data_IF_923661512200
#
_entry.id   IF_923661512200
#
_cell.length_a   1.000
_cell.length_b   1.000
_cell.length_c   1.000
_cell.angle_alpha   90.00
_cell.angle_beta   90.00
_cell.angle_gamma   90.00
#
_symmetry.space_group_name_H-M   'P 1'
#
loop_
_entity.id
_entity.type
_entity.pdbx_description
1 polymer ?
#
# COMPACT_ATOMS: atom_id res chain seq x y z
N UNK A 1 -39.30 12.38 -29.58
CA UNK A 1 -39.17 11.41 -29.45
C UNK A 1 -39.89 10.57 -29.61
N UNK A 2 -40.04 9.76 -30.27
CA UNK A 2 -41.32 8.36 -30.78
C UNK A 2 -41.32 7.42 -29.28
N UNK A 3 -42.07 6.99 -28.56
CA UNK A 3 -42.49 6.36 -27.42
C UNK A 3 -42.07 4.85 -27.44
N UNK A 4 -41.25 4.43 -28.23
CA UNK A 4 -40.29 3.82 -28.16
C UNK A 4 -38.92 4.17 -27.61
N UNK A 5 -38.51 5.09 -27.95
CA UNK A 5 -36.99 5.57 -27.18
C UNK A 5 -36.95 5.60 -26.08
N UNK A 6 -38.27 5.94 -25.29
CA UNK A 6 -38.26 6.69 -23.91
C UNK A 6 -38.20 5.17 -23.47
N UNK A 7 -39.30 4.15 -23.70
CA UNK A 7 -39.20 2.71 -23.18
C UNK A 7 -37.55 2.25 -23.45
N UNK A 8 -36.55 2.34 -24.40
CA UNK A 8 -35.21 1.76 -24.28
C UNK A 8 -34.65 2.12 -23.21
N UNK A 9 -34.30 3.27 -22.92
CA UNK A 9 -33.81 4.46 -22.15
C UNK A 9 -33.78 3.57 -20.59
N UNK A 10 -35.54 4.00 -20.41
CA UNK A 10 -35.82 3.67 -19.06
C UNK A 10 -35.51 2.06 -18.77
N UNK A 11 -35.72 1.04 -19.71
CA UNK A 11 -35.58 0.00 -19.47
C UNK A 11 -34.17 -0.27 -19.32
N UNK A 12 -33.01 0.43 -20.78
CA UNK A 12 -31.52 0.43 -20.23
C UNK A 12 -31.00 0.51 -18.68
N UNK A 13 -31.85 1.77 -18.49
CA UNK A 13 -31.30 1.97 -16.86
C UNK A 13 -31.62 1.49 -15.99
N UNK A 14 -33.15 0.76 -15.95
CA UNK A 14 -33.34 -0.59 -15.06
C UNK A 14 -32.40 -1.66 -14.94
N UNK A 15 -32.12 -1.99 -16.28
CA UNK A 15 -31.06 -3.11 -16.17
C UNK A 15 -29.65 -2.52 -15.94
N UNK A 16 -29.12 -1.46 -16.26
CA UNK A 16 -27.52 -1.18 -15.70
C UNK A 16 -27.69 -1.07 -14.22
N UNK A 17 -28.94 -0.56 -13.75
CA UNK A 17 -28.78 -0.64 -12.17
C UNK A 17 -29.09 -2.18 -11.72
N UNK A 18 -29.63 -3.30 -12.01
CA UNK A 18 -29.40 -4.33 -11.56
C UNK A 18 -28.03 -4.96 -11.60
N UNK A 19 -27.25 -4.73 -13.01
CA UNK A 19 -25.97 -4.97 -12.69
C UNK A 19 -25.07 -4.45 -11.65
N UNK A 20 -25.50 -2.83 -11.12
CA UNK A 20 -24.40 -2.06 -10.54
C UNK A 20 -25.05 -3.13 -9.07
N UNK A 21 -26.60 -3.35 -8.81
CA UNK A 21 -26.20 -3.79 -7.63
C UNK A 21 -25.76 -4.99 -7.06
N UNK A 22 -26.17 -6.01 -8.36
CA UNK A 22 -25.41 -7.29 -8.04
C UNK A 22 -23.60 -6.94 -8.25
N UNK A 23 -23.06 -6.76 -8.76
CA UNK A 23 -21.73 -6.28 -9.12
C UNK A 23 -21.29 -5.74 -7.17
N UNK A 24 -21.64 -4.61 -7.02
CA UNK A 24 -21.84 -4.50 -5.77
C UNK A 24 -21.87 -4.86 -4.54
N UNK A 25 -22.67 -5.84 -4.52
CA UNK A 25 -22.97 -6.74 -3.58
C UNK A 25 -21.93 -7.62 -3.49
N UNK A 26 -21.56 -8.21 -4.82
CA UNK A 26 -20.58 -9.39 -5.28
C UNK A 26 -18.98 -8.75 -4.61
N UNK A 27 -18.73 -7.02 -5.12
CA UNK A 27 -17.48 -6.56 -4.50
C UNK A 27 -17.97 -6.60 -3.29
N UNK A 28 -18.68 -6.71 -2.61
CA UNK A 28 -18.45 -6.61 -0.93
C UNK A 28 -18.39 -7.94 -0.28
N UNK A 29 -19.11 -9.02 -0.90
CA UNK A 29 -18.98 -10.41 -0.39
C UNK A 29 -18.14 -11.30 -0.69
N UNK A 30 -17.36 -10.86 -1.43
CA UNK A 30 -15.96 -11.95 -2.24
C UNK A 30 -14.91 -10.89 -1.65
N UNK A 31 -13.44 -12.12 -1.69
CA UNK A 31 -12.43 -11.39 -1.91
C UNK A 31 -12.39 -10.36 -3.69
N UNK A 32 -10.94 -9.09 -3.55
CA UNK A 32 -11.04 -8.99 -4.89
C UNK A 32 -10.98 -9.03 -5.98
N UNK A 33 -12.00 -8.72 -7.26
CA UNK A 33 -11.89 -9.37 -8.52
C UNK A 33 -11.58 -8.09 -9.44
N UNK A 34 -10.69 -8.18 -10.20
CA UNK A 34 -10.57 -6.80 -10.96
C UNK A 34 -11.91 -7.07 -12.09
N UNK A 35 -11.65 -7.74 -12.43
CA UNK A 35 -13.37 -8.20 -13.42
C UNK A 35 -14.71 -7.41 -12.84
N UNK A 36 -15.00 -7.89 -11.44
CA UNK A 36 -16.58 -7.52 -10.71
C UNK A 36 -16.25 -6.11 -10.52
N UNK A 37 -14.80 -5.29 -9.82
CA UNK A 37 -14.44 -3.88 -9.66
C UNK A 37 -14.80 -3.07 -10.91
N UNK A 38 -13.91 -3.55 -11.86
CA UNK A 38 -13.98 -3.07 -13.02
C UNK A 38 -15.55 -3.13 -13.98
N UNK A 39 -15.84 -4.26 -13.56
CA UNK A 39 -17.20 -3.84 -14.53
C UNK A 39 -18.39 -3.14 -13.39
N UNK A 40 -18.61 -3.18 -12.28
CA UNK A 40 -18.74 -2.41 -11.51
C UNK A 40 -19.11 -0.84 -11.87
N UNK A 41 -17.64 -0.19 -11.97
CA UNK A 41 -16.97 1.17 -12.22
C UNK A 41 -17.37 1.52 -13.57
N UNK A 42 -16.98 0.47 -14.75
CA UNK A 42 -17.24 1.08 -15.80
C UNK A 42 -19.03 1.49 -16.22
N UNK A 43 -19.65 0.41 -15.56
CA UNK A 43 -21.58 0.28 -15.48
C UNK A 43 -21.69 1.04 -15.14
N UNK A 44 -20.94 1.40 -13.82
CA UNK A 44 -21.46 2.88 -13.16
C UNK A 44 -21.28 4.29 -14.03
N UNK A 45 -20.14 4.13 -14.09
CA UNK A 45 -20.16 5.53 -15.56
C UNK A 45 -20.87 5.40 -16.41
N UNK A 46 -21.28 4.53 -17.21
CA UNK A 46 -21.92 4.61 -18.26
C UNK A 46 -23.54 4.76 -17.82
N UNK A 47 -23.97 4.55 -16.46
CA UNK A 47 -25.29 4.52 -15.77
C UNK A 47 -25.45 6.25 -15.75
N UNK A 48 -24.13 6.83 -14.63
CA UNK A 48 -24.06 8.72 -14.84
C UNK A 48 -25.14 9.14 -16.21
N UNK A 49 -24.26 8.68 -17.56
CA UNK A 49 -24.51 9.02 -19.19
C UNK A 49 -26.21 8.66 -19.25
N UNK A 50 -26.33 7.28 -18.73
CA UNK A 50 -28.20 6.78 -18.96
C UNK A 50 -29.13 7.81 -18.13
N UNK A 51 -28.33 7.94 -16.81
CA UNK A 51 -29.40 8.90 -15.98
C UNK A 51 -29.74 10.64 -16.78
N UNK A 52 -28.49 10.86 -16.72
CA UNK A 52 -28.70 12.45 -17.42
C UNK A 52 -29.44 12.16 -18.38
N UNK A 53 -29.44 11.12 -19.63
CA UNK A 53 -30.64 11.35 -20.29
C UNK A 53 -32.12 10.57 -20.12
N UNK A 54 -31.96 9.73 -19.17
CA UNK A 54 -33.22 10.03 -18.49
C UNK A 54 -33.68 11.07 -17.90
N UNK A 55 -33.30 12.16 -17.26
CA UNK A 55 -33.73 13.24 -16.73
C UNK A 55 -34.04 13.89 -17.83
N UNK A 56 -33.10 14.29 -19.00
CA UNK A 56 -33.30 15.34 -19.86
C UNK A 56 -34.88 14.72 -20.56
N UNK A 57 -34.81 13.38 -20.43
CA UNK A 57 -36.29 13.24 -21.10
C UNK A 57 -37.36 13.14 -20.25
N UNK A 58 -37.33 13.25 -19.15
CA UNK A 58 -38.21 13.33 -18.31
C UNK A 58 -38.44 14.79 -17.38
N UNK A 59 -38.02 15.89 -18.26
CA UNK A 59 -37.67 17.22 -17.17
C UNK A 59 -39.03 17.69 -16.67
N UNK A 60 -39.77 17.61 -17.49
CA UNK A 60 -41.09 18.41 -17.24
C UNK A 60 -42.23 17.84 -15.92
N UNK A 61 -41.84 16.13 -16.21
CA UNK A 61 -41.86 15.65 -14.59
C UNK A 61 -41.34 15.80 -13.41
N UNK A 62 -40.04 15.61 -13.72
CA UNK A 62 -38.74 15.95 -12.85
C UNK A 62 -39.17 17.06 -11.79
N UNK A 63 -39.27 18.27 -12.73
CA UNK A 63 -39.26 20.22 -12.12
C UNK A 63 -40.45 20.18 -11.15
N UNK A 64 -41.92 19.03 -11.56
CA UNK A 64 -42.39 19.23 -10.19
C UNK A 64 -41.97 18.47 -8.60
N UNK A 65 -40.54 17.85 -8.76
CA UNK A 65 -40.15 16.93 -6.90
C UNK A 65 -39.22 18.19 -6.94
N UNK A 66 -38.47 19.01 -7.68
CA UNK A 66 -37.27 20.06 -7.40
C UNK A 66 -37.95 21.34 -6.58
N UNK A 67 -39.31 21.49 -6.63
CA UNK A 67 -40.11 22.25 -5.43
C UNK A 67 -40.49 21.68 -4.31
N UNK A 68 -40.25 20.18 -4.50
CA UNK A 68 -40.84 20.30 -3.26
C UNK A 68 -40.14 20.22 -1.83
N UNK A 69 -40.60 20.06 -0.84
CA UNK A 69 -39.62 20.32 0.67
C UNK A 69 -38.87 18.41 0.72
N UNK A 70 -39.85 17.86 0.09
CA UNK A 70 -39.02 16.71 0.26
C UNK A 70 -37.45 16.27 -0.19
N UNK A 71 -37.62 17.49 -1.30
CA UNK A 71 -35.86 17.59 -2.17
C UNK A 71 -34.94 18.04 -0.92
N UNK A 72 -35.19 18.99 -0.03
CA UNK A 72 -34.32 19.15 0.68
C UNK A 72 -33.80 18.27 2.05
N UNK A 73 -34.80 17.66 2.20
CA UNK A 73 -35.09 16.15 3.43
C UNK A 73 -34.20 15.06 2.47
N UNK A 74 -34.69 14.51 1.15
CA UNK A 74 -33.34 13.82 1.08
C UNK A 74 -32.23 14.11 0.19
N UNK A 75 -31.33 15.15 0.13
CA UNK A 75 -30.56 16.06 -0.04
C UNK A 75 -29.89 16.29 0.99
N UNK A 76 -30.76 16.54 2.64
CA UNK A 76 -29.76 16.76 3.85
C UNK A 76 -29.50 15.30 4.28
N UNK A 77 -30.39 14.14 4.15
CA UNK A 77 -30.10 12.43 4.50
C UNK A 77 -29.09 12.38 3.50
N UNK A 78 -28.74 12.32 2.52
CA UNK A 78 -27.82 12.23 1.27
C UNK A 78 -26.36 12.89 1.36
N UNK A 79 -26.13 13.90 2.41
CA UNK A 79 -25.45 15.09 2.52
C UNK A 79 -25.11 14.09 3.91
N UNK A 80 -26.14 13.73 4.67
CA UNK A 80 -25.62 13.58 6.20
C UNK A 80 -24.75 11.96 6.01
N UNK A 81 -25.57 11.16 5.05
CA UNK A 81 -24.63 9.69 4.63
C UNK A 81 -23.56 9.86 4.20
N UNK A 82 -23.20 10.82 3.13
CA UNK A 82 -22.12 11.11 2.61
C UNK A 82 -20.76 11.40 3.88
N UNK A 83 -21.34 12.33 4.32
CA UNK A 83 -20.48 12.94 5.83
C UNK A 83 -20.04 11.69 6.49
N UNK A 84 -21.14 11.05 6.86
CA UNK A 84 -21.12 10.14 7.74
C UNK A 84 -19.97 9.01 7.02
N UNK A 85 -19.98 8.41 6.43
CA UNK A 85 -19.17 7.74 5.62
C UNK A 85 -17.79 8.18 5.16
N UNK A 86 -17.56 9.44 5.19
CA UNK A 86 -16.26 10.42 5.28
C UNK A 86 -15.53 10.09 6.30
N UNK A 87 -16.44 10.42 7.30
CA UNK A 87 -15.79 10.51 9.20
C UNK A 87 -15.46 9.16 9.27
N UNK A 88 -16.55 7.95 8.88
CA UNK A 88 -16.07 6.44 9.17
C UNK A 88 -15.59 6.10 10.78
N UNK A 89 -16.55 6.45 11.71
CA UNK A 89 -16.78 6.09 13.01
C UNK A 89 -16.92 4.79 13.70
N UNK A 90 -17.12 4.45 14.26
CA UNK A 90 -16.43 2.61 14.75
C UNK A 90 -17.66 1.94 14.56
N UNK A 91 -18.81 2.64 14.46
CA UNK A 91 -19.93 1.56 14.23
C UNK A 91 -19.77 1.32 11.89
N UNK A 92 -19.64 2.38 11.53
CA UNK A 92 -19.22 2.47 10.12
C UNK A 92 -18.02 1.32 9.42
N UNK A 93 -16.99 1.33 10.61
CA UNK A 93 -15.66 0.50 10.56
C UNK A 93 -15.94 -0.78 10.60
N UNK A 94 -17.10 -1.03 11.57
CA UNK A 94 -17.10 -2.47 12.08
C UNK A 94 -18.17 -3.74 10.73
N UNK A 95 -18.59 -2.12 10.44
CA UNK A 95 -19.61 -2.31 8.86
C UNK A 95 -18.41 -2.83 8.00
N UNK A 96 -17.59 -1.61 7.68
CA UNK A 96 -16.73 -1.90 6.48
C UNK A 96 -15.91 -3.28 6.77
N UNK A 97 -15.85 -3.48 7.50
CA UNK A 97 -14.60 -5.11 8.11
C UNK A 97 -15.51 -6.12 7.97
N UNK A 98 -16.81 -6.07 7.58
CA UNK A 98 -17.37 -7.38 7.09
C UNK A 98 -17.48 -7.34 5.45
N UNK A 99 -16.41 -6.67 4.80
CA UNK A 99 -16.27 -6.66 3.69
C UNK A 99 -15.10 -7.68 3.38
N UNK A 100 -15.11 -8.26 2.37
CA UNK A 100 -13.97 -9.69 1.76
C UNK A 100 -13.19 -8.44 1.01
N UNK A 101 -14.18 -7.64 0.70
CA UNK A 101 -13.20 -7.07 -0.56
C UNK A 101 -12.26 -6.18 -0.10
N UNK A 102 -11.19 -6.72 0.36
CA UNK A 102 -9.85 -6.05 0.71
C UNK A 102 -8.90 -5.11 -0.62
N UNK A 103 -9.79 -5.37 -1.63
CA UNK A 103 -9.06 -4.71 -2.73
C UNK A 103 -7.27 -5.04 -3.40
N UNK A 104 -7.01 -4.74 -4.52
CA UNK A 104 -6.11 -5.23 -5.24
C UNK A 104 -4.25 -5.50 -4.41
N UNK A 105 -4.30 -4.91 -3.27
CA UNK A 105 -3.22 -5.16 -2.37
C UNK A 105 -3.62 -5.52 -1.47
N UNK A 106 -3.84 -6.70 -0.94
CA UNK A 106 -4.08 -7.08 0.37
C UNK A 106 -3.00 -6.82 1.61
N UNK A 107 -2.45 -5.53 1.60
CA UNK A 107 -1.24 -5.15 2.57
C UNK A 107 -1.83 -5.09 4.10
N UNK A 108 -1.98 -6.26 4.76
CA UNK A 108 -2.37 -6.25 6.11
C UNK A 108 -1.63 -6.33 7.19
N UNK A 109 -1.45 -5.17 8.24
CA UNK A 109 -0.72 -4.77 8.84
C UNK A 109 -1.64 -4.78 10.38
N UNK A 110 -1.28 -5.90 10.99
CA UNK A 110 -1.83 -6.19 12.43
C UNK A 110 -0.80 -6.18 13.58
N UNK A 111 -1.68 -5.53 14.67
CA UNK A 111 -0.70 -5.31 16.06
C UNK A 111 -1.36 -5.52 16.70
N UNK A 112 -0.82 -6.59 17.93
CA UNK A 112 -1.37 -7.16 18.92
C UNK A 112 -0.48 -6.91 20.42
N UNK A 113 -0.90 -7.68 21.26
CA UNK A 113 0.08 -7.69 22.67
C UNK A 113 1.27 -9.10 22.44
N UNK A 114 1.16 -10.00 21.15
CA UNK A 114 1.74 -10.70 20.98
C UNK A 114 2.70 -10.50 19.88
N UNK A 115 2.59 -9.32 18.78
CA UNK A 115 3.73 -8.46 18.22
C UNK A 115 2.79 -8.26 16.91
N UNK A 116 3.62 -8.24 16.05
CA UNK A 116 2.99 -7.64 14.84
C UNK A 116 2.52 -8.78 13.26
N UNK A 117 1.80 -8.75 12.84
CA UNK A 117 1.82 -9.20 11.39
C UNK A 117 1.56 -8.77 10.36
N UNK A 118 2.49 -8.42 9.18
CA UNK A 118 2.29 -8.37 8.18
C UNK A 118 2.41 -9.16 6.56
N UNK A 119 0.87 -8.97 6.12
CA UNK A 119 0.90 -9.41 4.49
C UNK A 119 0.80 -8.74 3.53
N UNK A 120 1.39 -9.28 2.63
CA UNK A 120 1.67 -9.12 0.91
C UNK A 120 1.37 -9.73 0.44
N UNK A 121 0.11 -9.32 -0.64
CA UNK A 121 -0.46 -10.16 -1.51
C UNK A 121 -0.15 -9.53 -2.50
N UNK A 122 0.72 -9.26 -3.90
CA UNK A 122 0.44 -8.80 -5.58
C UNK A 122 -0.23 -9.37 -6.26
N UNK A 123 -0.27 -11.02 -6.18
CA UNK A 123 -0.70 -11.72 -7.13
C UNK A 123 -1.49 -12.91 -6.21
N UNK A 124 -1.88 -13.30 -6.73
CA UNK A 124 -2.69 -15.12 -6.52
C UNK A 124 -2.40 -16.02 -5.75
N UNK A 125 -0.83 -16.38 -6.51
CA UNK A 125 0.87 -17.58 -7.10
C UNK A 125 1.30 -16.28 -5.63
N UNK A 126 1.62 -15.48 -5.14
CA UNK A 126 2.36 -14.99 -4.61
C UNK A 126 1.73 -14.50 -3.18
N UNK A 127 2.63 -14.52 -2.10
CA UNK A 127 2.04 -14.13 -0.62
C UNK A 127 3.46 -14.14 -0.05
N UNK A 128 3.25 -13.07 0.62
CA UNK A 128 4.20 -12.47 1.76
C UNK A 128 4.08 -12.31 2.97
N UNK A 129 4.27 -13.17 4.04
CA UNK A 129 3.81 -12.82 5.66
C UNK A 129 5.22 -12.51 6.34
N UNK A 130 5.15 -11.16 7.00
CA UNK A 130 6.17 -11.04 7.99
C UNK A 130 5.42 -11.47 9.15
N UNK A 131 5.71 -12.25 10.50
CA UNK A 131 5.09 -12.39 11.35
C UNK A 131 6.40 -11.98 12.63
N UNK A 132 6.49 -11.08 13.36
CA UNK A 132 7.08 -10.42 14.34
C UNK A 132 6.75 -11.04 15.94
N UNK A 133 7.52 -11.60 16.49
CA UNK A 133 6.78 -11.96 17.98
C UNK A 133 7.45 -10.58 19.22
N UNK A 134 6.23 -9.89 19.86
CA UNK A 134 6.95 -8.77 20.96
C UNK A 134 7.40 -9.43 22.47
N UNK A 135 8.49 -8.96 22.34
CA UNK A 135 9.32 -8.97 23.34
C UNK A 135 8.99 -7.86 24.49
N UNK A 136 9.88 -7.79 25.48
CA UNK A 136 9.75 -7.55 26.40
C UNK A 136 9.46 -5.90 26.80
N UNK A 137 9.58 -5.32 25.91
CA UNK A 137 9.66 -3.59 25.76
C UNK A 137 8.83 -3.45 24.67
N UNK A 138 7.92 -4.50 23.98
CA UNK A 138 6.94 -3.85 23.11
C UNK A 138 5.51 -3.87 24.35
N UNK A 139 5.16 -2.36 23.86
CA UNK A 139 4.14 -2.36 24.27
C UNK A 139 2.31 -1.32 23.28
N UNK A 140 1.81 -1.79 22.80
CA UNK A 140 0.70 -1.74 22.22
C UNK A 140 -0.05 -0.70 22.09
N UNK A 141 -0.45 -0.56 23.51
CA UNK A 141 -1.26 0.78 24.17
C UNK A 141 -0.25 2.29 23.53
N UNK A 142 0.94 2.13 23.87
CA UNK A 142 1.52 2.90 22.61
C UNK A 142 3.01 2.19 21.60
N UNK A 143 1.97 1.93 20.70
CA UNK A 143 2.51 1.17 19.50
C UNK A 143 3.87 2.12 18.85
N UNK A 144 4.97 0.67 18.41
CA UNK A 144 5.87 0.94 18.14
C UNK A 144 5.46 2.06 16.64
N UNK A 145 6.26 2.78 16.34
CA UNK A 145 6.66 2.97 14.94
C UNK A 145 7.33 2.17 14.39
N UNK A 146 6.55 1.73 12.86
CA UNK A 146 6.98 0.25 12.12
C UNK A 146 7.19 1.28 10.78
N UNK A 147 8.44 0.55 10.03
CA UNK A 147 8.38 0.59 8.64
C UNK A 147 8.85 -0.26 8.00
N UNK A 148 8.52 -0.76 7.33
CA UNK A 148 8.83 -2.01 6.27
C UNK A 148 8.89 -1.46 4.43
N UNK A 149 9.99 -2.03 4.16
CA UNK A 149 10.92 -1.31 3.00
C UNK A 149 11.29 -2.65 2.11
N UNK A 150 11.61 -2.50 0.93
CA UNK A 150 12.11 -3.48 -0.20
C UNK A 150 13.63 -2.61 -0.41
N UNK A 151 14.60 -3.14 -0.70
CA UNK A 151 15.91 -2.93 -1.39
C UNK A 151 16.47 -3.43 -2.34
N UNK A 152 16.74 -3.10 -3.35
CA UNK A 152 17.28 -4.34 -4.60
C UNK A 152 19.33 -4.41 -3.56
N UNK A 153 20.06 -5.58 -4.44
CA UNK A 153 21.40 -5.77 -4.02
C UNK A 153 22.35 -4.64 -3.81
N UNK A 154 22.38 -3.66 -4.78
CA UNK A 154 22.93 -2.31 -4.42
C UNK A 154 22.61 -1.43 -3.34
N UNK A 155 21.15 -1.77 -2.27
CA UNK A 155 21.00 -1.16 -0.97
C UNK A 155 20.58 0.00 -1.48
N UNK A 156 19.60 0.16 -2.42
CA UNK A 156 18.76 1.45 -2.59
C UNK A 156 17.34 0.92 -2.85
N UNK A 157 16.58 1.84 -2.07
CA UNK A 157 14.96 1.74 -1.64
C UNK A 157 14.37 1.30 -3.19
N UNK A 158 13.53 0.57 -2.93
CA UNK A 158 12.74 0.29 -4.08
C UNK A 158 11.19 0.26 -4.16
N UNK A 159 10.78 -0.10 -3.27
CA UNK A 159 9.28 -0.34 -2.40
C UNK A 159 9.16 0.15 -0.65
N UNK A 160 8.11 0.97 -0.25
CA UNK A 160 7.66 1.12 0.93
C UNK A 160 6.32 -0.15 1.09
N UNK A 161 6.39 -1.17 1.82
CA UNK A 161 5.61 -1.72 1.91
C UNK A 161 4.65 -1.42 2.95
N UNK A 162 5.21 -1.03 4.26
CA UNK A 162 4.57 -0.40 5.28
C UNK A 162 5.32 0.90 5.87
N UNK A 163 3.77 1.92 6.23
CA UNK A 163 4.45 3.77 6.81
C UNK A 163 4.01 3.45 7.98
N UNK A 164 4.95 4.26 8.96
CA UNK A 164 4.17 4.50 10.39
C UNK A 164 2.39 5.45 10.34
N UNK A 165 2.20 4.61 11.32
CA UNK A 165 0.53 5.53 11.33
C UNK A 165 0.38 6.81 11.98
N UNK A 166 1.49 7.23 12.36
CA UNK A 166 1.91 8.76 12.30
C UNK A 166 2.94 9.30 11.42
N UNK A 167 2.57 9.55 10.19
CA UNK A 167 3.44 10.01 9.14
C UNK A 167 5.04 10.85 9.73
N UNK A 168 4.17 11.61 10.86
CA UNK A 168 5.26 13.25 11.08
C UNK A 168 6.03 12.47 12.23
N UNK A 169 5.55 12.09 13.10
CA UNK A 169 6.29 11.06 14.48
C UNK A 169 7.34 10.13 13.82
N UNK A 170 6.77 8.80 12.84
CA UNK A 170 7.13 7.82 12.39
C UNK A 170 8.54 8.02 11.88
N UNK A 171 8.40 10.02 10.54
CA UNK A 171 9.61 9.69 10.06
C UNK A 171 11.01 10.17 11.41
N UNK A 172 10.31 10.86 12.10
CA UNK A 172 11.38 11.58 13.31
C UNK A 172 11.96 10.50 13.82
N UNK A 173 11.07 9.31 14.26
CA UNK A 173 11.81 8.74 15.13
C UNK A 173 11.94 6.95 14.18
N UNK A 174 11.92 7.05 12.92
CA UNK A 174 12.78 6.08 11.95
C UNK A 174 13.45 6.74 10.52
N UNK A 175 14.41 7.17 11.29
CA UNK A 175 15.24 8.26 10.90
C UNK A 175 16.46 7.69 9.17
N UNK A 176 16.08 6.32 9.48
CA UNK A 176 16.97 5.49 8.50
C UNK A 176 16.35 5.19 7.21
N UNK A 177 14.95 4.76 7.35
CA UNK A 177 13.95 4.58 6.28
C UNK A 177 13.43 6.02 5.83
N UNK A 178 13.22 7.10 6.57
CA UNK A 178 13.21 7.99 6.17
C UNK A 178 14.40 8.92 5.21
N UNK A 179 15.74 8.39 5.51
CA UNK A 179 16.26 9.02 4.54
C UNK A 179 16.29 8.30 3.43
N UNK A 180 16.40 6.99 3.59
CA UNK A 180 16.04 6.28 2.23
C UNK A 180 15.01 6.47 1.01
N UNK A 181 14.18 6.89 1.48
CA UNK A 181 12.73 7.49 1.11
C UNK A 181 13.23 8.78 0.46
N UNK A 182 13.72 9.17 1.23
CA UNK A 182 13.72 10.57 0.64
C UNK A 182 14.92 10.87 -0.49
N UNK A 183 15.78 9.74 -0.24
CA UNK A 183 17.08 9.90 -1.46
C UNK A 183 16.28 9.36 -2.79
N UNK A 184 15.02 7.87 -3.00
CA UNK A 184 14.53 7.72 -3.69
C UNK A 184 13.67 8.78 -4.54
N UNK A 185 12.89 9.82 -3.79
CA UNK A 185 11.79 10.67 -3.99
C UNK A 185 12.87 12.01 -4.82
N UNK A 186 14.04 12.54 -4.19
CA UNK A 186 14.83 12.97 -5.15
C UNK A 186 15.20 12.49 -6.28
N UNK A 187 15.77 11.22 -6.26
CA UNK A 187 16.49 10.33 -7.83
C UNK A 187 14.97 10.41 -8.80
N UNK A 188 13.46 10.13 -8.42
CA UNK A 188 12.54 9.85 -8.82
C UNK A 188 12.72 11.77 -9.69
N UNK A 189 12.76 12.58 -8.91
CA UNK A 189 12.45 14.04 -8.73
C UNK A 189 13.19 14.57 -10.15
N UNK A 190 14.44 13.96 -9.90
CA UNK A 190 15.72 14.41 -10.93
C UNK A 190 15.80 13.63 -12.20
N UNK A 191 14.84 12.29 -12.55
CA UNK A 191 14.57 11.58 -13.96
C UNK A 191 13.75 12.22 -14.11
N UNK A 192 12.45 12.51 -13.75
CA UNK A 192 11.65 13.31 -14.27
C UNK A 192 11.81 14.60 -15.34
N UNK A 193 12.65 15.24 -14.28
CA UNK A 193 13.66 16.76 -14.83
C UNK A 193 14.28 16.50 -15.98
N UNK A 194 15.37 15.17 -15.92
CA UNK A 194 15.88 14.93 -16.99
C UNK A 194 15.16 14.56 -18.61
N UNK A 195 14.05 14.44 -18.44
CA UNK A 195 13.25 13.49 -19.45
C UNK A 195 13.84 12.02 -19.67
N UNK A 196 14.59 11.63 -18.95
CA UNK A 196 15.00 10.05 -19.22
C UNK A 196 14.14 9.34 -18.20
N UNK A 197 13.39 7.98 -18.93
CA UNK A 197 12.80 7.28 -18.03
C UNK A 197 13.57 6.41 -16.68
N UNK A 198 13.71 6.44 -15.80
CA UNK A 198 14.14 5.41 -14.81
C UNK A 198 15.11 4.46 -15.31
N UNK A 199 13.96 4.19 -16.55
CA UNK A 199 14.27 2.62 -16.84
C UNK A 199 15.29 2.67 -18.06
N UNK A 200 15.48 3.75 -18.48
CA UNK A 200 16.35 4.23 -20.07
C UNK A 200 17.69 4.99 -19.31
N UNK A 201 18.10 4.89 -18.00
CA UNK A 201 19.17 5.22 -17.90
C UNK A 201 20.58 3.84 -17.69
N UNK A 202 19.97 2.64 -18.13
CA UNK A 202 20.55 1.46 -18.15
C UNK A 202 21.22 0.79 -19.46
N UNK A 203 20.50 1.51 -20.31
CA UNK A 203 20.39 1.58 -21.77
C UNK A 203 22.25 2.60 -22.89
N UNK A 204 22.89 2.86 -21.77
CA UNK A 204 23.78 3.48 -22.62
C UNK A 204 25.21 2.71 -23.00
N UNK A 205 25.94 2.76 -23.85
CA UNK A 205 27.19 2.18 -25.12
C UNK A 205 26.99 0.55 -25.05
N UNK A 206 27.68 0.46 -26.02
CA UNK A 206 27.41 -1.42 -27.07
C UNK A 206 28.90 -1.94 -27.49
N UNK A 207 29.72 -1.80 -26.17
CA UNK A 207 30.74 -2.72 -26.13
C UNK A 207 31.26 -3.08 -24.89
N UNK A 208 30.59 -2.98 -24.11
CA UNK A 208 30.91 -3.63 -22.22
C UNK A 208 29.67 -3.08 -21.81
N UNK A 209 28.31 -3.90 -21.20
CA UNK A 209 27.18 -4.06 -20.90
C UNK A 209 27.26 -4.43 -19.64
N UNK A 210 27.81 -3.32 -18.57
CA UNK A 210 27.26 -4.24 -17.20
C UNK A 210 25.95 -4.92 -17.19
N UNK A 211 26.38 -6.42 -16.73
CA UNK A 211 25.33 -7.14 -16.16
C UNK A 211 24.45 -6.43 -15.46
N UNK A 212 22.77 -6.74 -15.82
CA UNK A 212 21.76 -5.77 -15.38
C UNK A 212 21.72 -6.50 -13.74
N UNK A 213 22.54 -5.94 -12.88
CA UNK A 213 22.33 -6.51 -11.28
C UNK A 213 21.88 -6.01 -10.59
N UNK A 214 20.78 -5.03 -11.02
CA UNK A 214 19.76 -4.45 -10.35
C UNK A 214 18.53 -3.20 -11.50
N UNK A 215 17.47 -3.13 -10.81
CA UNK A 215 16.48 -2.67 -11.11
C UNK A 215 16.06 -1.72 -9.62
N UNK A 216 14.95 -0.41 -10.43
CA UNK A 216 14.32 0.25 -9.53
C UNK A 216 12.64 -0.01 -9.34
N UNK A 217 12.41 -0.80 -10.54
CA UNK A 217 11.00 -1.71 -10.64
C UNK A 217 11.12 -2.88 -9.09
N UNK A 218 9.80 -2.63 -8.45
CA UNK A 218 9.78 -3.90 -7.70
C UNK A 218 9.46 -5.31 -8.16
N UNK A 219 8.44 -5.14 -9.55
CA UNK A 219 7.72 -6.13 -9.96
C UNK A 219 9.09 -7.30 -10.36
N UNK A 220 10.28 -6.17 -10.89
CA UNK A 220 11.52 -6.93 -11.27
C UNK A 220 11.99 -7.96 -10.48
N UNK A 221 11.58 -8.10 -9.10
CA UNK A 221 12.19 -8.70 -7.73
C UNK A 221 11.04 -9.79 -7.22
N UNK A 222 9.72 -8.83 -7.10
CA UNK A 222 8.76 -9.76 -6.55
C UNK A 222 8.15 -10.82 -7.42
N UNK A 223 7.53 -10.28 -9.05
CA UNK A 223 7.15 -11.09 -9.80
C UNK A 223 7.64 -11.06 -11.02
N UNK A 224 9.13 -11.47 -11.03
CA UNK A 224 10.01 -10.59 -12.12
C UNK A 224 9.51 -11.13 -13.59
N UNK A 225 9.06 -10.53 -14.45
CA UNK A 225 8.77 -10.88 -15.94
C UNK A 225 9.67 -12.15 -16.73
N UNK A 226 10.80 -11.99 -16.19
CA UNK A 226 11.70 -13.17 -16.70
C UNK A 226 11.80 -14.13 -15.69
N UNK A 227 11.67 -15.12 -15.41
CA UNK A 227 12.00 -15.82 -14.23
C UNK A 227 13.07 -16.41 -14.32
N UNK A 228 13.99 -16.72 -15.28
CA UNK A 228 15.03 -17.03 -15.76
C UNK A 228 16.53 -16.05 -15.40
N UNK A 229 16.14 -15.19 -15.32
CA UNK A 229 17.14 -14.05 -14.67
C UNK A 229 16.74 -13.61 -12.94
N UNK A 230 16.70 -14.69 -12.13
CA UNK A 230 16.21 -13.59 -11.02
C UNK A 230 17.19 -12.88 -10.11
N UNK A 231 16.70 -11.61 -9.43
CA UNK A 231 17.77 -11.08 -8.60
C UNK A 231 17.34 -11.08 -7.64
N UNK A 232 17.81 -11.16 -6.62
CA UNK A 232 18.14 -10.74 -4.85
C UNK A 232 17.50 -9.41 -4.84
N UNK A 233 16.92 -9.29 -3.57
CA UNK A 233 16.25 -8.56 -2.88
C UNK A 233 16.56 -8.44 -1.97
N UNK A 234 16.01 -7.12 -0.58
CA UNK A 234 16.16 -7.45 0.85
C UNK A 234 15.33 -6.92 1.45
N UNK A 235 14.29 -7.75 2.39
CA UNK A 235 13.35 -6.95 3.24
C UNK A 235 13.71 -6.22 4.29
N UNK A 236 13.47 -5.14 4.89
CA UNK A 236 13.78 -4.17 5.89
C UNK A 236 12.58 -3.81 6.55
N UNK A 237 12.96 -4.17 7.98
CA UNK A 237 11.87 -3.12 8.88
C UNK A 237 12.97 -2.40 9.84
N UNK A 238 12.37 -1.38 10.11
CA UNK A 238 12.80 -0.53 11.10
C UNK A 238 11.74 0.00 12.14
N UNK A 239 11.76 -0.45 13.40
CA UNK A 239 11.08 -0.34 14.24
C UNK A 239 11.73 0.64 15.78
N UNK A 240 10.52 1.56 16.32
CA UNK A 240 11.24 2.20 17.47
C UNK A 240 9.79 2.14 18.60
N UNK A 241 10.19 2.34 19.61
CA UNK A 241 9.34 2.37 20.73
C UNK A 241 9.30 3.87 21.15
N UNK A 242 7.63 4.44 20.98
CA UNK A 242 7.69 5.35 21.64
C UNK A 242 8.02 6.16 22.81
N UNK A 243 8.96 7.26 23.55
CA UNK A 243 8.99 7.33 24.54
C UNK A 243 10.61 6.42 25.69
N UNK A 244 10.75 5.95 25.07
CA UNK A 244 12.05 4.80 25.85
C UNK A 244 13.18 5.16 25.59
N UNK A 245 13.46 6.69 25.29
CA UNK A 245 14.63 7.10 24.61
C UNK A 245 15.80 6.00 24.13
N UNK A 246 15.72 5.27 23.69
CA UNK A 246 16.70 4.52 22.70
C UNK A 246 16.48 4.79 21.35
N UNK A 247 17.84 4.21 20.25
CA UNK A 247 17.39 4.41 18.72
C UNK A 247 16.27 3.53 18.55
N UNK A 248 15.91 3.50 17.24
CA UNK A 248 15.35 2.53 16.27
C UNK A 248 16.21 1.52 15.85
N UNK A 249 15.98 0.23 15.96
CA UNK A 249 16.17 -1.02 15.46
C UNK A 249 16.26 -1.37 14.11
N UNK A 250 17.27 -1.40 13.07
CA UNK A 250 17.29 -2.28 11.81
C UNK A 250 17.08 -4.08 11.98
N UNK A 251 16.33 -4.36 11.13
CA UNK A 251 16.20 -5.84 10.96
C UNK A 251 16.50 -5.94 9.32
N UNK A 252 16.76 -6.91 8.90
CA UNK A 252 16.41 -7.34 7.01
C UNK A 252 16.90 -8.98 7.17
N UNK A 253 16.28 -9.06 5.80
CA UNK A 253 16.50 -10.68 5.73
C UNK A 253 16.56 -10.50 4.03
N UNK A 254 17.91 -10.58 3.95
CA UNK A 254 18.02 -11.18 2.27
C UNK A 254 17.19 -12.33 1.23
N UNK A 255 16.58 -12.05 0.31
CA UNK A 255 15.82 -13.16 -0.46
C UNK A 255 16.33 -13.37 -1.65
N UNK A 256 17.07 -14.23 -1.56
CA UNK A 256 17.36 -15.12 -3.00
C UNK A 256 16.21 -15.39 -3.72
N UNK A 257 16.23 -14.98 -5.30
CA UNK A 257 14.71 -15.61 -6.00
C UNK A 257 15.46 -17.01 -6.64
N UNK A 258 17.17 -16.86 -6.92
CA UNK A 258 17.48 -18.12 -6.96
C UNK A 258 17.41 -19.43 -6.51
N UNK A 259 17.69 -19.46 -5.02
CA UNK A 259 17.06 -20.45 -4.05
C UNK A 259 15.94 -20.40 -3.25
N UNK A 260 14.77 -19.77 -3.77
CA UNK A 260 14.24 -19.62 -3.02
C UNK A 260 13.28 -20.02 -1.94
N UNK A 261 13.60 -19.27 -0.81
CA UNK A 261 13.03 -20.41 0.89
C UNK A 261 11.58 -20.24 0.99
N UNK A 262 11.10 -20.30 1.45
CA UNK A 262 9.94 -20.84 2.25
C UNK A 262 9.40 -19.68 3.48
N UNK A 263 10.70 -20.05 4.32
CA UNK A 263 10.84 -19.44 5.74
C UNK A 263 11.99 -18.94 6.08
N UNK A 264 12.40 -17.79 6.54
CA UNK A 264 13.63 -17.29 6.74
C UNK A 264 13.40 -16.20 7.67
N UNK A 265 14.53 -16.04 8.86
CA UNK A 265 14.60 -15.16 9.89
C UNK A 265 15.14 -13.85 9.84
N UNK A 266 14.87 -12.89 10.13
CA UNK A 266 15.59 -11.29 10.45
C UNK A 266 16.45 -11.55 10.74
N UNK A 267 17.75 -11.17 10.78
CA UNK A 267 18.78 -10.49 11.06
C UNK A 267 18.52 -9.10 11.44
N UNK A 268 19.06 -8.84 13.01
CA UNK A 268 19.35 -7.74 13.92
C UNK A 268 20.54 -7.15 12.66
N UNK A 269 19.97 -5.94 12.24
CA UNK A 269 21.42 -5.24 11.40
C UNK A 269 22.46 -3.96 11.77
N UNK A 270 21.75 -3.40 12.97
CA UNK A 270 21.97 -2.56 13.85
C UNK A 270 21.13 -1.82 14.34
N UNK A 271 21.72 -0.23 14.80
CA UNK A 271 20.56 1.08 14.80
C UNK A 271 21.32 2.05 14.05
N UNK A 272 20.20 3.03 13.60
CA UNK A 272 20.74 4.28 12.50
C UNK A 272 21.61 5.38 13.41
N UNK A 273 22.66 5.85 12.73
CA UNK A 273 23.34 6.91 13.39
C UNK A 273 24.15 7.78 12.08
N UNK A 274 23.79 9.15 11.96
CA UNK A 274 23.58 10.09 11.04
C UNK A 274 25.47 10.43 11.25
N UNK A 275 26.33 10.38 10.22
CA UNK A 275 27.90 10.60 9.88
C UNK A 275 27.93 11.96 9.31
N UNK A 276 29.14 12.16 9.71
CA UNK A 276 29.44 13.36 8.70
C UNK A 276 28.76 13.02 7.13
N UNK A 277 28.06 14.48 6.42
CA UNK A 277 28.29 14.61 5.30
C UNK A 277 29.21 14.32 4.68
N UNK A 278 29.06 13.58 3.19
CA UNK A 278 29.87 12.91 2.30
C UNK A 278 30.49 14.24 1.79
N UNK A 279 31.52 13.58 0.76
CA UNK A 279 32.25 14.99 0.39
C UNK A 279 31.49 15.88 -0.35
N UNK A 280 30.20 15.46 -0.77
CA UNK A 280 29.62 15.88 -1.71
C UNK A 280 28.02 17.34 -1.03
N UNK A 281 28.52 17.03 0.17
CA UNK A 281 28.04 17.53 1.29
C UNK A 281 26.60 16.85 1.51
N UNK A 282 26.14 15.69 1.23
CA UNK A 282 24.98 14.88 1.21
C UNK A 282 24.80 14.57 2.40
N UNK A 283 23.86 14.33 2.98
CA UNK A 283 23.95 13.56 4.00
C UNK A 283 23.98 12.11 4.20
N UNK A 284 24.47 11.53 5.47
CA UNK A 284 24.93 9.77 5.48
C UNK A 284 24.11 9.18 6.36
N UNK A 285 23.59 7.88 6.96
CA UNK A 285 23.07 7.39 7.60
C UNK A 285 23.73 5.88 7.12
N UNK A 286 24.26 5.69 8.07
CA UNK A 286 24.91 4.38 8.37
C UNK A 286 24.59 3.54 9.80
N UNK A 287 24.38 2.01 9.73
CA UNK A 287 23.85 1.24 11.09
C UNK A 287 24.90 0.91 11.61
N UNK A 288 24.87 0.97 12.61
CA UNK A 288 25.73 0.86 13.65
C UNK A 288 25.94 -0.63 14.36
N UNK A 289 26.85 -1.56 14.84
CA UNK A 289 26.39 -2.42 15.65
C UNK A 289 26.12 -2.10 16.79
N UNK A 290 25.16 -2.94 17.77
CA UNK A 290 24.01 -2.80 18.77
C UNK A 290 25.49 -2.77 19.82
N UNK A 291 25.72 -2.41 21.06
CA UNK A 291 26.39 -2.16 22.07
C UNK A 291 25.80 -1.85 23.46
N UNK A 292 26.02 -1.99 24.46
CA UNK A 292 26.22 -1.71 25.68
C UNK A 292 24.97 -0.80 26.23
N UNK A 293 25.10 0.48 25.14
CA UNK A 293 23.73 1.34 25.34
C UNK A 293 21.93 1.86 25.00
N UNK A 294 22.65 0.15 24.34
CA UNK A 294 20.72 0.10 23.92
C UNK A 294 20.46 -1.66 24.37
N UNK A 295 19.21 -1.45 25.45
CA UNK A 295 18.77 -1.98 26.46
C UNK A 295 17.30 -2.18 25.77
N UNK A 296 16.46 -1.35 26.05
CA UNK A 296 14.89 -1.59 25.84
C UNK A 296 14.87 -1.58 24.54
N UNK A 297 15.15 -1.12 23.55
CA UNK A 297 15.40 -1.53 21.93
C UNK A 297 15.45 -2.90 21.60
N UNK A 298 16.44 -3.27 22.18
CA UNK A 298 16.71 -5.13 22.05
C UNK A 298 15.17 -5.95 22.63
N UNK A 299 15.18 -5.12 23.53
CA UNK A 299 13.62 -5.96 23.91
C UNK A 299 12.23 -5.82 23.24
N UNK A 300 12.61 -5.29 22.00
CA UNK A 300 11.39 -4.70 21.34
C UNK A 300 10.46 -6.18 20.35
N UNK A 301 11.92 -7.20 19.53
CA UNK A 301 11.53 -8.13 19.00
C UNK A 301 12.28 -9.53 19.33
N UNK A 302 11.29 -10.16 19.92
CA UNK A 302 11.77 -11.35 20.54
C UNK A 302 12.40 -12.67 18.98
N UNK A 303 11.25 -12.52 18.04
CA UNK A 303 11.83 -13.09 16.85
C UNK A 303 10.72 -12.35 15.57
N UNK A 304 11.53 -12.76 14.58
CA UNK A 304 11.10 -12.22 13.74
C UNK A 304 11.29 -13.02 12.32
N UNK A 305 9.76 -13.98 11.27
CA UNK A 305 10.01 -14.61 10.50
C UNK A 305 9.33 -13.97 9.28
N UNK A 306 9.62 -14.09 8.36
CA UNK A 306 9.49 -14.35 6.56
C UNK A 306 8.88 -15.39 6.13
N UNK A 307 7.88 -15.46 6.02
CA UNK A 307 7.01 -16.10 5.10
C UNK A 307 6.95 -16.13 3.26
N UNK A 308 7.35 -16.83 2.73
CA UNK A 308 7.06 -16.40 1.01
C UNK A 308 6.40 -17.89 0.88
N UNK A 309 5.27 -17.79 0.12
CA UNK A 309 4.45 -18.76 -0.74
C UNK A 309 4.54 -18.47 -2.08
N UNK A 310 4.85 -19.16 -2.65
CA UNK A 310 4.90 -18.82 -4.19
C UNK A 310 4.13 -19.89 -5.40
N UNK A 311 3.10 -20.45 -4.44
CA UNK A 311 2.08 -21.94 -5.07
C UNK A 311 0.44 -20.68 -5.76
#
# INVERSE_FOLDING_TARGET
MKKHQRSFVSLLTALSFVVLAVTGVLAFVRPFSIGVVGLHALMGFVFVGLIAFHVANNLKHLSRYVRSKVLWLTLAITSGLTGLFLWQPDPIQSVLALSQNLGPATDQFEMNDDGLVYQYSPADHYKMALTIRAGKAFDVKTPPHVAIWLENASFYHIKTLHEPRDLKAGRAALSYWDFKVRGWEEAKRKAAASGKDLREETDVDGVSGATRSSSFDPADYILPANPDNPMPYRLLIEIDQPEDDQPSLVYSVEIDNADPRAFQLLDLVGYPMREENDENGREVWALYFVDDRIDSALGLIDSALLTIDRN
#
